data_IF_698872484300
#
_entry.id   IF_698872484300
#
_cell.length_a   1.000
_cell.length_b   1.000
_cell.length_c   1.000
_cell.angle_alpha   90.00
_cell.angle_beta   90.00
_cell.angle_gamma   90.00
#
_symmetry.space_group_name_H-M   'P 1'
#
loop_
_entity.id
_entity.type
_entity.pdbx_description
1 polymer ?
2 non-polymer ?
3 non-polymer ?
4 non-polymer ?
5 water ?
#
# COMPACT_ATOMS: atom_id res chain seq x y z
N UNK A 5 15.37 -26.92 -30.82
CA UNK A 5 15.41 -25.87 -29.78
C UNK A 5 14.01 -25.29 -29.53
N UNK A 6 13.84 -24.62 -28.40
CA UNK A 6 12.56 -24.02 -28.05
C UNK A 6 12.22 -22.93 -29.05
N UNK A 7 11.08 -23.07 -29.73
CA UNK A 7 10.65 -22.10 -30.72
C UNK A 7 9.99 -20.88 -30.07
N UNK A 8 9.85 -19.81 -30.84
CA UNK A 8 9.21 -18.60 -30.34
C UNK A 8 7.76 -18.93 -29.99
N UNK A 9 7.14 -19.76 -30.82
CA UNK A 9 5.77 -20.17 -30.60
C UNK A 9 5.62 -20.88 -29.26
N UNK A 10 6.49 -21.83 -28.98
CA UNK A 10 6.46 -22.58 -27.74
C UNK A 10 6.81 -21.70 -26.54
N UNK A 11 7.75 -20.79 -26.74
CA UNK A 11 8.19 -19.89 -25.67
C UNK A 11 7.10 -18.89 -25.29
N UNK A 12 6.39 -18.39 -26.29
CA UNK A 12 5.31 -17.42 -26.06
C UNK A 12 4.30 -17.95 -25.06
N UNK A 13 3.91 -19.21 -25.27
CA UNK A 13 2.96 -19.88 -24.42
C UNK A 13 3.56 -20.20 -23.05
N UNK A 14 4.78 -20.73 -23.06
CA UNK A 14 5.46 -21.08 -21.82
C UNK A 14 5.68 -19.85 -20.95
N UNK A 15 6.02 -18.73 -21.59
CA UNK A 15 6.27 -17.50 -20.85
C UNK A 15 5.04 -17.11 -20.03
N UNK A 16 3.83 -17.21 -20.60
CA UNK A 16 2.63 -16.86 -19.85
C UNK A 16 2.40 -17.79 -18.66
N UNK A 17 2.66 -19.08 -18.88
CA UNK A 17 2.49 -20.08 -17.81
C UNK A 17 3.37 -19.71 -16.63
N UNK A 18 4.63 -19.40 -16.92
CA UNK A 18 5.60 -19.03 -15.90
C UNK A 18 5.20 -17.75 -15.17
N UNK A 19 4.78 -16.73 -15.91
CA UNK A 19 4.37 -15.47 -15.29
C UNK A 19 3.23 -15.71 -14.30
N UNK A 20 2.23 -16.48 -14.71
CA UNK A 20 1.09 -16.75 -13.85
C UNK A 20 1.50 -17.51 -12.59
N UNK A 21 2.30 -18.55 -12.76
CA UNK A 21 2.75 -19.35 -11.62
C UNK A 21 3.65 -18.54 -10.69
N UNK A 22 4.61 -17.82 -11.27
CA UNK A 22 5.53 -17.01 -10.48
C UNK A 22 4.82 -15.87 -9.79
N UNK A 23 3.85 -15.25 -10.46
CA UNK A 23 3.14 -14.14 -9.84
C UNK A 23 2.27 -14.64 -8.69
N UNK A 24 1.75 -15.85 -8.79
CA UNK A 24 0.95 -16.41 -7.70
C UNK A 24 1.85 -16.65 -6.49
N UNK A 25 3.04 -17.20 -6.72
CA UNK A 25 3.99 -17.44 -5.63
C UNK A 25 4.40 -16.12 -5.00
N UNK A 26 4.57 -15.09 -5.82
CA UNK A 26 4.95 -13.79 -5.29
C UNK A 26 3.81 -13.19 -4.49
N UNK A 27 2.59 -13.43 -4.92
CA UNK A 27 1.43 -12.93 -4.20
C UNK A 27 1.42 -13.56 -2.80
N UNK A 28 1.67 -14.86 -2.75
CA UNK A 28 1.69 -15.57 -1.47
C UNK A 28 2.85 -15.08 -0.59
N UNK A 29 4.02 -14.94 -1.18
CA UNK A 29 5.22 -14.52 -0.46
C UNK A 29 5.22 -13.06 0.02
N UNK A 30 4.89 -12.15 -0.88
CA UNK A 30 4.89 -10.71 -0.57
C UNK A 30 3.58 -10.10 -0.09
N UNK A 31 2.46 -10.53 -0.65
CA UNK A 31 1.17 -9.97 -0.28
C UNK A 31 0.54 -10.66 0.92
N UNK A 32 0.61 -11.98 0.96
CA UNK A 32 0.05 -12.73 2.07
C UNK A 32 1.09 -13.03 3.15
N UNK A 33 2.34 -12.70 2.87
CA UNK A 33 3.42 -12.98 3.82
C UNK A 33 3.33 -14.43 4.25
N UNK A 34 3.08 -15.32 3.29
CA UNK A 34 2.95 -16.73 3.60
C UNK A 34 3.20 -17.57 2.34
N UNK A 35 4.46 -17.84 2.03
CA UNK A 35 4.76 -18.63 0.83
C UNK A 35 4.22 -20.06 0.95
N UNK A 36 3.96 -20.67 -0.19
CA UNK A 36 3.48 -22.05 -0.22
C UNK A 36 4.62 -22.95 -0.65
N UNK A 37 5.44 -22.49 -1.59
CA UNK A 37 6.57 -23.30 -2.06
C UNK A 37 7.92 -22.80 -1.51
N UNK A 38 8.89 -23.71 -1.50
CA UNK A 38 10.24 -23.39 -1.04
C UNK A 38 10.85 -22.41 -2.04
N UNK A 39 11.74 -21.56 -1.59
CA UNK A 39 12.35 -20.58 -2.49
C UNK A 39 12.97 -21.19 -3.75
N UNK A 40 13.61 -22.36 -3.63
CA UNK A 40 14.25 -22.98 -4.80
C UNK A 40 13.27 -23.28 -5.92
N UNK A 41 12.02 -23.55 -5.57
CA UNK A 41 11.00 -23.84 -6.57
C UNK A 41 10.78 -22.57 -7.39
N UNK A 42 10.60 -21.45 -6.70
CA UNK A 42 10.40 -20.17 -7.36
C UNK A 42 11.63 -19.79 -8.18
N UNK A 43 12.81 -19.92 -7.59
CA UNK A 43 14.06 -19.57 -8.26
C UNK A 43 14.28 -20.34 -9.57
N UNK A 44 13.94 -21.62 -9.57
CA UNK A 44 14.09 -22.46 -10.74
C UNK A 44 13.18 -21.99 -11.88
N UNK A 45 11.92 -21.73 -11.56
CA UNK A 45 10.96 -21.26 -12.56
C UNK A 45 11.34 -19.85 -13.02
N UNK A 46 11.82 -19.04 -12.08
CA UNK A 46 12.22 -17.68 -12.41
C UNK A 46 13.37 -17.71 -13.43
N UNK A 47 14.35 -18.59 -13.19
CA UNK A 47 15.47 -18.71 -14.10
C UNK A 47 15.03 -19.17 -15.48
N UNK A 48 14.05 -20.08 -15.52
CA UNK A 48 13.54 -20.56 -16.81
C UNK A 48 12.94 -19.38 -17.57
N UNK A 49 12.18 -18.54 -16.88
CA UNK A 49 11.57 -17.38 -17.52
C UNK A 49 12.64 -16.40 -18.00
N UNK A 50 13.66 -16.17 -17.19
CA UNK A 50 14.73 -15.26 -17.58
C UNK A 50 15.40 -15.77 -18.86
N UNK A 51 15.59 -17.09 -18.95
CA UNK A 51 16.23 -17.66 -20.13
C UNK A 51 15.36 -17.43 -21.38
N UNK A 52 14.06 -17.56 -21.23
CA UNK A 52 13.14 -17.35 -22.36
C UNK A 52 13.14 -15.89 -22.79
N UNK A 53 13.05 -14.99 -21.82
CA UNK A 53 13.04 -13.56 -22.11
C UNK A 53 14.35 -13.09 -22.72
N UNK A 54 15.44 -13.75 -22.34
CA UNK A 54 16.77 -13.40 -22.87
C UNK A 54 16.87 -13.82 -24.33
N UNK A 55 16.30 -14.98 -24.64
CA UNK A 55 16.29 -15.53 -26.00
C UNK A 55 15.28 -14.78 -26.87
N UNK A 56 14.15 -14.39 -26.27
CA UNK A 56 13.11 -13.66 -26.98
C UNK A 56 12.67 -12.46 -26.17
N UNK A 57 13.41 -11.35 -26.23
CA UNK A 57 13.08 -10.14 -25.49
C UNK A 57 11.71 -9.54 -25.79
N UNK A 58 11.10 -9.98 -26.89
CA UNK A 58 9.77 -9.48 -27.26
C UNK A 58 8.70 -10.06 -26.34
N UNK A 59 9.02 -11.15 -25.65
CA UNK A 59 8.08 -11.79 -24.75
C UNK A 59 8.06 -11.17 -23.36
N UNK A 60 8.90 -10.16 -23.14
CA UNK A 60 8.92 -9.49 -21.84
C UNK A 60 7.68 -8.63 -21.75
N UNK A 61 6.94 -8.77 -20.65
CA UNK A 61 5.71 -8.02 -20.43
C UNK A 61 5.79 -7.25 -19.12
N UNK A 62 5.00 -6.16 -18.99
CA UNK A 62 5.05 -5.39 -17.74
C UNK A 62 4.68 -6.18 -16.49
N UNK A 63 3.95 -7.28 -16.64
CA UNK A 63 3.59 -8.06 -15.46
C UNK A 63 4.52 -9.25 -15.22
N UNK A 64 5.63 -9.30 -15.96
CA UNK A 64 6.58 -10.38 -15.75
C UNK A 64 7.34 -10.10 -14.45
N UNK A 65 7.50 -11.11 -13.58
CA UNK A 65 8.21 -10.88 -12.33
C UNK A 65 9.68 -10.46 -12.51
N UNK A 66 10.23 -10.65 -13.71
CA UNK A 66 11.62 -10.27 -13.94
C UNK A 66 11.77 -8.77 -14.01
N UNK A 67 10.66 -8.06 -14.15
CA UNK A 67 10.71 -6.61 -14.26
C UNK A 67 10.78 -5.88 -12.91
N UNK A 68 10.68 -6.65 -11.82
CA UNK A 68 10.74 -6.08 -10.47
C UNK A 68 12.07 -5.45 -10.15
N UNK A 69 13.11 -5.84 -10.88
CA UNK A 69 14.45 -5.31 -10.64
C UNK A 69 14.65 -3.90 -11.18
N UNK A 70 13.64 -3.40 -11.90
CA UNK A 70 13.72 -2.06 -12.47
C UNK A 70 14.73 -1.96 -13.59
N UNK A 71 15.01 -0.73 -14.01
CA UNK A 71 15.98 -0.52 -15.07
C UNK A 71 15.87 0.85 -15.69
N UNK A 72 14.66 1.40 -15.69
CA UNK A 72 14.43 2.71 -16.26
C UNK A 72 15.04 3.77 -15.36
N UNK A 73 15.52 4.86 -15.97
CA UNK A 73 16.10 5.97 -15.23
C UNK A 73 15.41 7.22 -15.74
N UNK A 74 14.68 7.91 -14.88
CA UNK A 74 13.95 9.11 -15.30
C UNK A 74 14.76 10.39 -15.12
N UNK A 75 14.32 11.44 -15.81
CA UNK A 75 14.96 12.75 -15.74
C UNK A 75 14.30 13.53 -14.60
N UNK A 76 13.06 13.14 -14.31
CA UNK A 76 12.28 13.78 -13.26
C UNK A 76 10.89 13.16 -13.26
N UNK A 77 10.05 13.52 -12.29
CA UNK A 77 8.71 12.97 -12.23
C UNK A 77 7.67 13.92 -12.82
N UNK A 78 6.72 13.37 -13.56
CA UNK A 78 5.65 14.14 -14.17
C UNK A 78 4.62 14.41 -13.08
N UNK A 79 3.85 15.48 -13.24
CA UNK A 79 2.82 15.81 -12.26
C UNK A 79 1.74 14.73 -12.34
N UNK A 80 1.19 14.37 -11.18
CA UNK A 80 0.15 13.35 -11.12
C UNK A 80 -1.06 13.95 -10.42
N UNK A 81 -2.05 14.41 -11.20
CA UNK A 81 -3.23 14.99 -10.56
C UNK A 81 -4.14 13.97 -9.89
N UNK A 82 -4.83 14.43 -8.84
CA UNK A 82 -5.77 13.59 -8.12
C UNK A 82 -7.11 14.29 -8.30
N UNK A 83 -7.86 13.93 -9.34
CA UNK A 83 -9.16 14.54 -9.57
C UNK A 83 -10.04 14.30 -8.36
N UNK A 84 -9.86 13.14 -7.74
CA UNK A 84 -10.58 12.82 -6.52
C UNK A 84 -9.49 13.09 -5.49
N UNK A 85 -9.59 14.21 -4.76
CA UNK A 85 -8.60 14.58 -3.76
C UNK A 85 -8.21 13.55 -2.72
N UNK A 86 -6.97 13.65 -2.26
CA UNK A 86 -6.47 12.77 -1.20
C UNK A 86 -6.40 13.63 0.05
N UNK A 87 -7.42 13.53 0.89
CA UNK A 87 -7.49 14.32 2.12
C UNK A 87 -6.52 13.88 3.22
N UNK A 88 -6.30 14.77 4.18
CA UNK A 88 -5.44 14.45 5.31
C UNK A 88 -6.40 14.04 6.41
N UNK A 89 -5.89 13.85 7.63
CA UNK A 89 -6.73 13.43 8.75
C UNK A 89 -6.62 14.39 9.92
N UNK A 90 -7.74 14.60 10.61
CA UNK A 90 -7.76 15.45 11.80
C UNK A 90 -7.05 14.61 12.87
N UNK A 91 -6.37 15.27 13.79
CA UNK A 91 -5.63 14.57 14.84
C UNK A 91 -6.21 14.64 16.24
N UNK A 92 -5.96 13.58 17.01
CA UNK A 92 -6.40 13.50 18.38
C UNK A 92 -5.19 13.06 19.19
N UNK A 93 -5.10 13.47 20.45
CA UNK A 93 -3.94 13.11 21.26
C UNK A 93 -4.27 12.54 22.64
N UNK A 94 -5.54 12.63 23.02
CA UNK A 94 -5.94 12.13 24.34
C UNK A 94 -7.24 11.34 24.30
N UNK A 95 -7.51 10.62 25.37
CA UNK A 95 -8.74 9.83 25.46
C UNK A 95 -9.89 10.82 25.28
N UNK A 96 -9.70 12.03 25.82
CA UNK A 96 -10.71 13.08 25.73
C UNK A 96 -11.02 13.43 24.28
N UNK A 97 -9.99 13.65 23.47
CA UNK A 97 -10.20 14.00 22.06
C UNK A 97 -10.96 12.92 21.33
N UNK A 98 -10.66 11.66 21.65
CA UNK A 98 -11.32 10.53 21.00
C UNK A 98 -12.80 10.46 21.37
N UNK A 99 -13.12 10.58 22.66
CA UNK A 99 -14.50 10.53 23.07
C UNK A 99 -15.25 11.76 22.58
N UNK A 100 -14.52 12.88 22.44
CA UNK A 100 -15.14 14.10 21.95
C UNK A 100 -15.50 13.90 20.49
N UNK A 101 -14.60 13.22 19.77
CA UNK A 101 -14.83 12.94 18.36
C UNK A 101 -16.11 12.10 18.24
N UNK A 102 -16.23 11.09 19.10
CA UNK A 102 -17.40 10.23 19.10
C UNK A 102 -18.66 11.04 19.41
N UNK A 103 -18.56 11.98 20.34
CA UNK A 103 -19.70 12.81 20.69
C UNK A 103 -20.18 13.61 19.48
N UNK A 104 -19.26 14.22 18.76
CA UNK A 104 -19.62 15.00 17.58
C UNK A 104 -20.26 14.12 16.51
N UNK A 105 -19.73 12.91 16.35
CA UNK A 105 -20.27 11.97 15.36
C UNK A 105 -21.70 11.58 15.73
N UNK A 106 -21.92 11.24 17.00
CA UNK A 106 -23.26 10.87 17.43
C UNK A 106 -24.21 12.06 17.33
N UNK A 107 -23.70 13.25 17.62
CA UNK A 107 -24.54 14.44 17.54
C UNK A 107 -25.04 14.65 16.11
N UNK A 108 -24.16 14.44 15.13
CA UNK A 108 -24.53 14.62 13.73
C UNK A 108 -25.36 13.48 13.14
N UNK A 109 -25.05 12.24 13.51
CA UNK A 109 -25.78 11.09 12.98
C UNK A 109 -27.08 10.78 13.72
N UNK A 110 -27.10 11.00 15.04
CA UNK A 110 -28.32 10.74 15.80
C UNK A 110 -28.49 9.34 16.35
N UNK A 111 -27.40 8.58 16.41
CA UNK A 111 -27.44 7.21 16.93
C UNK A 111 -26.01 6.72 17.10
N UNK A 112 -25.81 5.66 17.91
CA UNK A 112 -24.46 5.11 18.13
C UNK A 112 -23.93 4.62 16.80
N UNK A 113 -22.61 4.66 16.62
CA UNK A 113 -22.00 4.24 15.37
C UNK A 113 -20.83 3.27 15.57
N UNK A 114 -20.63 2.38 14.60
CA UNK A 114 -19.52 1.44 14.66
C UNK A 114 -18.31 2.09 14.01
N UNK A 115 -17.12 1.74 14.47
CA UNK A 115 -15.89 2.31 13.95
C UNK A 115 -14.91 1.24 13.47
N UNK A 116 -14.34 1.47 12.30
CA UNK A 116 -13.33 0.56 11.77
C UNK A 116 -12.02 1.15 12.26
N UNK A 117 -11.26 0.37 13.03
CA UNK A 117 -9.99 0.87 13.56
C UNK A 117 -8.80 0.23 12.86
N UNK A 118 -7.82 1.05 12.52
CA UNK A 118 -6.63 0.59 11.82
C UNK A 118 -5.37 1.25 12.38
N UNK A 119 -4.23 0.63 12.18
CA UNK A 119 -2.97 1.20 12.65
C UNK A 119 -2.54 2.29 11.67
N UNK A 120 -2.03 3.40 12.18
CA UNK A 120 -1.59 4.48 11.30
C UNK A 120 -0.14 4.18 10.91
N UNK A 121 0.07 3.91 9.63
CA UNK A 121 1.40 3.59 9.12
C UNK A 121 2.17 4.84 8.76
N UNK A 122 3.37 4.96 9.32
CA UNK A 122 4.25 6.11 9.10
C UNK A 122 5.08 5.92 7.83
N UNK A 123 4.50 6.22 6.68
CA UNK A 123 5.21 6.07 5.42
C UNK A 123 4.82 7.16 4.45
N UNK A 124 4.88 6.86 3.16
CA UNK A 124 4.51 7.83 2.14
C UNK A 124 3.15 7.44 1.56
N UNK A 125 2.20 8.37 1.55
CA UNK A 125 0.87 8.07 1.01
C UNK A 125 0.96 7.87 -0.50
N UNK A 126 0.28 6.84 -1.00
CA UNK A 126 0.30 6.54 -2.43
C UNK A 126 -1.09 6.22 -2.98
N UNK A 127 -1.23 6.41 -4.28
CA UNK A 127 -2.47 6.14 -4.99
C UNK A 127 -2.07 5.30 -6.22
N UNK A 128 -2.68 4.13 -6.35
CA UNK A 128 -2.38 3.20 -7.44
C UNK A 128 -3.58 3.03 -8.36
N UNK A 129 -3.43 3.42 -9.62
CA UNK A 129 -4.52 3.32 -10.59
C UNK A 129 -4.39 2.10 -11.48
N UNK A 130 -5.48 1.35 -11.60
CA UNK A 130 -5.54 0.15 -12.42
C UNK A 130 -6.62 0.31 -13.48
N UNK A 131 -6.34 -0.14 -14.69
CA UNK A 131 -7.32 -0.06 -15.77
C UNK A 131 -7.42 -1.45 -16.38
N UNK A 132 -8.60 -2.05 -16.26
CA UNK A 132 -8.82 -3.39 -16.79
C UNK A 132 -7.86 -4.36 -16.08
N UNK A 133 -7.61 -4.08 -14.80
CA UNK A 133 -6.72 -4.93 -14.01
C UNK A 133 -5.23 -4.67 -14.14
N UNK A 134 -4.85 -3.80 -15.07
CA UNK A 134 -3.45 -3.47 -15.32
C UNK A 134 -2.99 -2.23 -14.55
N UNK A 135 -1.83 -2.33 -13.88
CA UNK A 135 -1.28 -1.19 -13.15
C UNK A 135 -0.85 -0.14 -14.17
N UNK A 136 -1.45 1.06 -14.12
CA UNK A 136 -1.09 2.10 -15.09
C UNK A 136 -0.50 3.38 -14.49
N UNK A 137 -0.74 3.63 -13.21
CA UNK A 137 -0.17 4.82 -12.58
C UNK A 137 0.04 4.67 -11.10
N UNK A 138 1.21 5.09 -10.65
CA UNK A 138 1.56 5.08 -9.24
C UNK A 138 1.87 6.53 -8.92
N UNK A 139 1.24 7.08 -7.89
CA UNK A 139 1.47 8.49 -7.55
C UNK A 139 1.56 8.78 -6.06
N UNK A 140 2.33 9.81 -5.72
CA UNK A 140 2.46 10.22 -4.33
C UNK A 140 1.26 11.14 -4.08
N UNK A 141 0.96 11.38 -2.81
CA UNK A 141 -0.16 12.23 -2.45
C UNK A 141 0.16 13.69 -2.76
N UNK A 142 1.43 14.05 -2.59
CA UNK A 142 1.82 15.43 -2.87
C UNK A 142 1.06 16.39 -1.98
N UNK A 143 0.39 17.36 -2.59
CA UNK A 143 -0.37 18.34 -1.82
C UNK A 143 -1.86 18.01 -1.71
N UNK A 144 -2.24 16.80 -2.12
CA UNK A 144 -3.63 16.41 -2.04
C UNK A 144 -4.37 16.40 -3.36
N UNK A 145 -4.06 17.36 -4.23
CA UNK A 145 -4.70 17.41 -5.54
C UNK A 145 -3.70 17.17 -6.67
N UNK A 146 -2.41 17.29 -6.34
CA UNK A 146 -1.35 17.04 -7.31
C UNK A 146 -0.14 16.41 -6.62
N UNK A 147 0.27 15.25 -7.11
CA UNK A 147 1.41 14.57 -6.55
C UNK A 147 2.44 14.32 -7.64
N UNK A 148 3.33 13.34 -7.42
CA UNK A 148 4.35 13.02 -8.40
C UNK A 148 4.06 11.64 -8.99
N UNK A 149 4.27 11.51 -10.30
CA UNK A 149 4.04 10.24 -10.98
C UNK A 149 5.29 9.37 -10.76
N UNK A 150 5.19 8.44 -9.81
CA UNK A 150 6.30 7.52 -9.50
C UNK A 150 5.96 6.09 -9.89
N UNK A 151 5.22 5.95 -10.99
CA UNK A 151 4.80 4.66 -11.51
C UNK A 151 5.96 3.67 -11.68
N UNK A 152 7.04 4.11 -12.32
CA UNK A 152 8.19 3.23 -12.55
C UNK A 152 8.82 2.72 -11.26
N UNK A 153 8.93 3.58 -10.26
CA UNK A 153 9.50 3.15 -8.98
C UNK A 153 8.59 2.12 -8.30
N UNK A 154 7.28 2.37 -8.34
CA UNK A 154 6.36 1.47 -7.68
C UNK A 154 6.27 0.11 -8.36
N UNK A 155 6.72 0.01 -9.61
CA UNK A 155 6.72 -1.28 -10.31
C UNK A 155 7.71 -2.21 -9.63
N UNK A 156 8.68 -1.65 -8.90
CA UNK A 156 9.69 -2.47 -8.24
C UNK A 156 9.31 -2.89 -6.82
N UNK A 157 8.24 -2.31 -6.29
CA UNK A 157 7.79 -2.64 -4.94
C UNK A 157 7.05 -3.97 -5.06
N UNK A 158 7.70 -5.02 -4.57
CA UNK A 158 7.22 -6.39 -4.68
C UNK A 158 5.78 -6.71 -4.29
N UNK A 159 5.21 -5.96 -3.34
CA UNK A 159 3.83 -6.22 -2.93
C UNK A 159 2.79 -5.53 -3.80
N UNK A 160 3.23 -4.70 -4.75
CA UNK A 160 2.30 -4.00 -5.64
C UNK A 160 1.98 -4.87 -6.85
N UNK A 161 0.73 -5.32 -6.97
CA UNK A 161 0.41 -6.16 -8.14
C UNK A 161 0.50 -5.41 -9.47
N UNK A 162 1.09 -6.05 -10.46
CA UNK A 162 1.18 -5.42 -11.78
C UNK A 162 -0.09 -5.73 -12.58
N UNK A 163 -0.73 -6.86 -12.27
CA UNK A 163 -1.97 -7.23 -12.93
C UNK A 163 -2.88 -7.92 -11.90
N UNK A 164 -4.09 -7.40 -11.74
CA UNK A 164 -5.03 -7.98 -10.80
C UNK A 164 -5.67 -9.20 -11.45
N UNK A 165 -6.06 -10.18 -10.65
CA UNK A 165 -6.68 -11.39 -11.19
C UNK A 165 -7.94 -11.05 -11.97
N UNK A 166 -8.69 -10.07 -11.49
CA UNK A 166 -9.91 -9.61 -12.17
C UNK A 166 -9.61 -8.29 -12.86
N UNK A 167 -10.01 -8.16 -14.14
CA UNK A 167 -9.78 -6.94 -14.92
C UNK A 167 -10.59 -5.73 -14.46
N UNK A 168 -10.46 -5.38 -13.18
CA UNK A 168 -11.19 -4.25 -12.62
C UNK A 168 -10.46 -2.93 -12.80
N UNK A 169 -11.21 -1.85 -12.96
CA UNK A 169 -10.64 -0.52 -13.12
C UNK A 169 -10.92 0.25 -11.84
N UNK A 170 -9.87 0.45 -11.05
CA UNK A 170 -10.01 1.12 -9.76
C UNK A 170 -8.73 1.84 -9.37
N UNK A 171 -8.84 2.75 -8.41
CA UNK A 171 -7.68 3.46 -7.92
C UNK A 171 -7.64 3.29 -6.41
N UNK A 172 -6.65 2.54 -5.94
CA UNK A 172 -6.51 2.25 -4.53
C UNK A 172 -5.48 3.13 -3.85
N UNK A 173 -5.73 3.45 -2.58
CA UNK A 173 -4.82 4.31 -1.85
C UNK A 173 -4.36 3.67 -0.55
N UNK A 174 -3.13 3.99 -0.17
CA UNK A 174 -2.59 3.43 1.05
C UNK A 174 -1.27 4.08 1.38
N UNK A 175 -0.40 3.27 1.98
CA UNK A 175 0.90 3.72 2.42
C UNK A 175 2.01 2.82 1.92
N UNK A 176 3.12 3.43 1.48
CA UNK A 176 4.30 2.68 1.05
C UNK A 176 5.30 3.02 2.15
N UNK A 177 5.84 2.01 2.80
CA UNK A 177 6.76 2.24 3.90
C UNK A 177 7.96 1.30 3.86
N UNK A 178 8.91 1.53 4.76
CA UNK A 178 10.09 0.68 4.84
C UNK A 178 10.09 -0.06 6.18
N UNK A 179 10.06 -1.41 6.15
CA UNK A 179 10.06 -2.20 7.37
C UNK A 179 11.27 -1.85 8.24
N UNK A 180 11.15 -2.04 9.54
CA UNK A 180 12.22 -1.73 10.47
C UNK A 180 13.57 -2.33 10.08
N UNK A 181 13.59 -3.63 9.82
CA UNK A 181 14.83 -4.30 9.46
C UNK A 181 15.46 -3.75 8.19
N UNK A 182 14.62 -3.42 7.22
CA UNK A 182 15.11 -2.87 5.95
C UNK A 182 15.71 -1.48 6.18
N UNK A 183 15.12 -0.73 7.09
CA UNK A 183 15.59 0.60 7.44
C UNK A 183 16.95 0.45 8.11
N UNK A 184 17.06 -0.51 9.02
CA UNK A 184 18.32 -0.75 9.72
C UNK A 184 19.41 -1.12 8.71
N UNK A 185 19.08 -2.06 7.83
CA UNK A 185 20.03 -2.52 6.82
C UNK A 185 20.49 -1.39 5.91
N UNK A 186 19.56 -0.56 5.48
CA UNK A 186 19.85 0.58 4.60
C UNK A 186 20.79 1.58 5.25
N UNK A 187 20.53 1.95 6.51
CA UNK A 187 21.40 2.91 7.18
C UNK A 187 22.82 2.36 7.33
N UNK A 188 22.95 1.06 7.58
CA UNK A 188 24.27 0.46 7.72
C UNK A 188 25.02 0.58 6.40
N UNK A 189 24.30 0.33 5.31
CA UNK A 189 24.90 0.43 3.99
C UNK A 189 25.34 1.88 3.74
N UNK A 190 24.55 2.84 4.20
CA UNK A 190 24.93 4.23 4.03
C UNK A 190 26.14 4.58 4.87
N UNK A 191 26.21 4.04 6.09
CA UNK A 191 27.36 4.28 6.96
C UNK A 191 28.60 3.71 6.29
N UNK A 192 28.43 2.55 5.65
CA UNK A 192 29.54 1.89 4.97
C UNK A 192 30.04 2.73 3.80
N UNK A 193 29.13 3.43 3.13
CA UNK A 193 29.48 4.24 1.99
C UNK A 193 29.71 5.72 2.33
N UNK A 194 29.80 6.01 3.62
CA UNK A 194 30.03 7.38 4.06
C UNK A 194 28.92 8.37 3.80
N UNK A 195 27.69 7.89 3.66
CA UNK A 195 26.55 8.76 3.39
C UNK A 195 25.80 9.08 4.69
N UNK A 196 25.01 10.15 4.65
CA UNK A 196 24.20 10.54 5.79
C UNK A 196 23.09 9.52 5.93
N UNK A 197 22.86 9.03 7.14
CA UNK A 197 21.80 8.06 7.35
C UNK A 197 20.45 8.75 7.34
N UNK A 198 19.39 7.96 7.20
CA UNK A 198 18.04 8.51 7.23
C UNK A 198 17.63 8.57 8.70
N UNK A 199 16.98 9.66 9.09
CA UNK A 199 16.56 9.84 10.47
C UNK A 199 15.52 8.83 10.96
N UNK A 200 14.68 8.34 10.06
CA UNK A 200 13.65 7.38 10.42
C UNK A 200 13.12 6.68 9.17
N UNK A 201 12.41 5.56 9.33
CA UNK A 201 11.87 4.86 8.16
C UNK A 201 11.01 5.72 7.23
N UNK A 202 10.29 6.69 7.80
CA UNK A 202 9.45 7.57 6.99
C UNK A 202 10.32 8.30 5.96
N UNK A 203 11.40 8.93 6.43
CA UNK A 203 12.29 9.66 5.54
C UNK A 203 12.99 8.72 4.55
N UNK A 204 13.28 7.50 5.00
CA UNK A 204 13.95 6.53 4.14
C UNK A 204 13.03 6.13 2.98
N UNK A 205 11.76 5.91 3.28
CA UNK A 205 10.80 5.55 2.25
C UNK A 205 10.61 6.69 1.27
N UNK A 206 10.44 7.90 1.80
CA UNK A 206 10.24 9.07 0.95
C UNK A 206 11.47 9.30 0.07
N UNK A 207 12.65 9.22 0.66
CA UNK A 207 13.87 9.42 -0.10
C UNK A 207 14.02 8.35 -1.17
N UNK A 208 13.64 7.12 -0.83
CA UNK A 208 13.74 6.01 -1.77
C UNK A 208 12.82 6.22 -2.96
N UNK A 209 11.59 6.64 -2.70
CA UNK A 209 10.62 6.84 -3.77
C UNK A 209 10.90 8.08 -4.62
N UNK A 210 11.85 8.91 -4.18
CA UNK A 210 12.23 10.10 -4.92
C UNK A 210 13.40 9.83 -5.86
N UNK A 211 13.97 8.63 -5.76
CA UNK A 211 15.09 8.23 -6.61
C UNK A 211 14.64 8.13 -8.05
N UNK A 212 15.45 8.65 -8.97
CA UNK A 212 15.11 8.61 -10.38
C UNK A 212 15.51 7.29 -11.04
N UNK A 213 16.50 6.62 -10.46
CA UNK A 213 16.96 5.33 -10.99
C UNK A 213 16.17 4.21 -10.33
N UNK A 214 15.26 3.58 -11.09
CA UNK A 214 14.43 2.51 -10.56
C UNK A 214 15.21 1.30 -10.03
N UNK A 215 16.43 1.09 -10.53
CA UNK A 215 17.24 -0.04 -10.09
C UNK A 215 17.62 0.12 -8.62
N UNK A 216 17.81 1.37 -8.19
CA UNK A 216 18.17 1.65 -6.81
C UNK A 216 16.94 1.43 -5.93
N UNK A 217 15.79 1.92 -6.38
CA UNK A 217 14.56 1.77 -5.63
C UNK A 217 14.23 0.29 -5.42
N UNK A 218 14.44 -0.52 -6.45
CA UNK A 218 14.15 -1.95 -6.38
C UNK A 218 14.91 -2.66 -5.26
N UNK A 219 16.06 -2.12 -4.87
CA UNK A 219 16.86 -2.71 -3.82
C UNK A 219 16.55 -2.18 -2.42
N UNK A 220 15.65 -1.20 -2.32
CA UNK A 220 15.31 -0.60 -1.03
C UNK A 220 14.27 -1.36 -0.22
N UNK A 221 13.74 -2.45 -0.77
CA UNK A 221 12.74 -3.28 -0.12
C UNK A 221 11.59 -2.56 0.61
N UNK A 222 10.86 -1.75 -0.14
CA UNK A 222 9.72 -1.02 0.39
C UNK A 222 8.55 -1.99 0.41
N UNK A 223 7.53 -1.71 1.22
CA UNK A 223 6.36 -2.58 1.27
C UNK A 223 5.11 -1.69 1.29
N UNK A 224 3.94 -2.30 1.28
CA UNK A 224 2.72 -1.50 1.25
C UNK A 224 1.57 -2.07 2.07
N UNK A 225 0.62 -1.18 2.35
CA UNK A 225 -0.62 -1.50 3.04
C UNK A 225 -1.64 -0.59 2.36
N UNK A 226 -2.69 -1.17 1.77
CA UNK A 226 -3.71 -0.38 1.09
C UNK A 226 -4.96 -0.35 1.98
N UNK A 227 -5.64 0.78 2.05
CA UNK A 227 -6.82 0.86 2.90
C UNK A 227 -8.07 1.55 2.34
N UNK A 228 -7.99 2.08 1.13
CA UNK A 228 -9.17 2.72 0.54
C UNK A 228 -9.06 2.88 -0.97
N UNK A 229 -10.12 3.35 -1.60
CA UNK A 229 -10.12 3.59 -3.04
C UNK A 229 -10.62 5.01 -3.30
N UNK A 230 -10.20 5.61 -4.40
CA UNK A 230 -10.61 6.96 -4.74
C UNK A 230 -12.09 6.98 -5.12
N UNK A 231 -12.51 6.01 -5.92
CA UNK A 231 -13.90 5.93 -6.35
C UNK A 231 -14.43 4.51 -6.11
N UNK A 232 -15.39 4.40 -5.20
CA UNK A 232 -15.98 3.11 -4.86
C UNK A 232 -16.94 2.53 -5.89
N UNK A 233 -17.08 3.23 -7.02
CA UNK A 233 -17.97 2.77 -8.07
C UNK A 233 -17.82 1.29 -8.42
N UNK A 234 -16.60 0.83 -8.73
CA UNK A 234 -16.35 -0.57 -9.10
C UNK A 234 -16.30 -1.53 -7.91
N UNK A 235 -16.33 -0.98 -6.69
CA UNK A 235 -16.28 -1.81 -5.49
C UNK A 235 -17.70 -2.15 -5.02
N UNK A 236 -17.84 -3.24 -4.28
CA UNK A 236 -19.14 -3.65 -3.76
C UNK A 236 -19.28 -3.30 -2.27
N UNK A 237 -18.16 -3.01 -1.63
CA UNK A 237 -18.15 -2.68 -0.20
C UNK A 237 -19.07 -1.52 0.18
N UNK A 238 -19.73 -1.65 1.32
CA UNK A 238 -20.63 -0.61 1.82
C UNK A 238 -20.11 -0.04 3.13
N UNK A 239 -19.04 -0.63 3.65
CA UNK A 239 -18.42 -0.18 4.89
C UNK A 239 -16.91 -0.24 4.72
N UNK A 240 -16.19 0.49 5.57
CA UNK A 240 -14.73 0.52 5.52
C UNK A 240 -14.11 -0.85 5.79
N UNK A 241 -14.68 -1.56 6.76
CA UNK A 241 -14.17 -2.89 7.10
C UNK A 241 -14.38 -3.81 5.89
N UNK A 242 -15.50 -3.65 5.20
CA UNK A 242 -15.77 -4.45 4.01
C UNK A 242 -14.79 -4.09 2.91
N UNK A 243 -14.44 -2.80 2.83
CA UNK A 243 -13.50 -2.33 1.82
C UNK A 243 -12.13 -2.96 2.00
N UNK A 244 -11.69 -3.09 3.25
CA UNK A 244 -10.38 -3.69 3.53
C UNK A 244 -10.39 -5.15 3.07
N UNK A 245 -11.49 -5.86 3.35
CA UNK A 245 -11.59 -7.25 2.93
C UNK A 245 -11.59 -7.38 1.42
N UNK A 246 -12.30 -6.46 0.75
CA UNK A 246 -12.39 -6.48 -0.70
C UNK A 246 -11.05 -6.14 -1.34
N UNK A 247 -10.31 -5.20 -0.74
CA UNK A 247 -9.00 -4.83 -1.28
C UNK A 247 -8.09 -6.06 -1.25
N UNK A 248 -8.21 -6.83 -0.17
CA UNK A 248 -7.43 -8.04 -0.02
C UNK A 248 -7.87 -9.06 -1.08
N UNK A 249 -9.17 -9.23 -1.24
CA UNK A 249 -9.71 -10.17 -2.22
C UNK A 249 -9.26 -9.90 -3.65
N UNK A 250 -9.13 -8.62 -4.02
CA UNK A 250 -8.72 -8.32 -5.38
C UNK A 250 -7.21 -8.38 -5.59
N UNK A 251 -6.44 -8.59 -4.51
CA UNK A 251 -5.00 -8.73 -4.66
C UNK A 251 -4.05 -7.77 -3.97
N UNK A 252 -4.56 -6.84 -3.16
CA UNK A 252 -3.68 -5.91 -2.47
C UNK A 252 -3.28 -6.35 -1.07
N UNK A 253 -2.17 -5.83 -0.59
CA UNK A 253 -1.70 -6.16 0.75
C UNK A 253 -2.40 -5.21 1.70
N UNK A 254 -3.04 -5.78 2.72
CA UNK A 254 -3.76 -4.99 3.71
C UNK A 254 -3.20 -5.31 5.09
N UNK A 255 -3.37 -4.39 6.04
CA UNK A 255 -2.85 -4.59 7.39
C UNK A 255 -3.80 -5.50 8.16
N UNK A 256 -3.30 -6.62 8.69
CA UNK A 256 -4.13 -7.58 9.44
C UNK A 256 -4.52 -7.19 10.87
N UNK A 257 -4.09 -6.05 11.35
CA UNK A 257 -4.42 -5.66 12.72
C UNK A 257 -5.69 -4.80 12.85
N UNK A 258 -6.40 -4.58 11.76
CA UNK A 258 -7.62 -3.77 11.82
C UNK A 258 -8.68 -4.48 12.64
N UNK A 259 -9.63 -3.72 13.17
CA UNK A 259 -10.70 -4.29 13.96
C UNK A 259 -11.96 -3.42 13.86
N UNK A 260 -13.11 -4.07 13.83
CA UNK A 260 -14.39 -3.38 13.75
C UNK A 260 -14.90 -3.25 15.19
N UNK A 261 -15.04 -2.02 15.67
CA UNK A 261 -15.50 -1.78 17.04
C UNK A 261 -16.92 -1.24 17.06
N UNK A 262 -17.78 -1.89 17.84
CA UNK A 262 -19.18 -1.49 17.95
C UNK A 262 -19.44 -0.35 18.94
N UNK A 263 -18.42 0.04 19.69
CA UNK A 263 -18.58 1.14 20.65
C UNK A 263 -17.28 1.92 20.81
N UNK A 264 -17.41 3.15 21.30
CA UNK A 264 -16.24 4.00 21.50
C UNK A 264 -15.32 3.40 22.56
N UNK A 265 -15.89 2.66 23.50
CA UNK A 265 -15.10 2.03 24.55
C UNK A 265 -14.23 0.94 23.92
N UNK A 266 -14.79 0.21 22.96
CA UNK A 266 -14.04 -0.84 22.30
C UNK A 266 -12.92 -0.17 21.52
N UNK A 267 -13.19 1.02 20.99
CA UNK A 267 -12.18 1.77 20.24
C UNK A 267 -11.03 2.16 21.15
N UNK A 268 -11.33 2.66 22.34
CA UNK A 268 -10.27 3.05 23.25
C UNK A 268 -9.44 1.85 23.69
N UNK A 269 -10.10 0.69 23.82
CA UNK A 269 -9.41 -0.53 24.21
C UNK A 269 -8.40 -0.90 23.12
N UNK A 270 -8.83 -0.72 21.87
CA UNK A 270 -7.98 -1.02 20.71
C UNK A 270 -6.75 -0.12 20.77
N UNK A 271 -6.96 1.17 20.98
CA UNK A 271 -5.87 2.12 21.07
C UNK A 271 -4.88 1.72 22.16
N UNK A 272 -5.40 1.25 23.28
CA UNK A 272 -4.54 0.82 24.39
C UNK A 272 -3.80 -0.47 24.05
N UNK A 273 -4.50 -1.41 23.44
CA UNK A 273 -3.89 -2.69 23.07
C UNK A 273 -2.71 -2.54 22.12
N UNK A 274 -2.87 -1.72 21.11
CA UNK A 274 -1.81 -1.53 20.14
C UNK A 274 -0.78 -0.50 20.53
N UNK A 275 -1.08 0.27 21.58
CA UNK A 275 -0.13 1.24 22.07
C UNK A 275 0.96 0.45 22.76
N UNK A 276 0.57 -0.53 23.57
CA UNK A 276 1.51 -1.36 24.29
C UNK A 276 2.21 -2.37 23.38
N UNK A 277 1.60 -2.64 22.22
CA UNK A 277 2.19 -3.58 21.26
C UNK A 277 2.98 -2.82 20.20
N UNK A 278 2.99 -1.50 20.30
CA UNK A 278 3.66 -0.63 19.33
C UNK A 278 5.02 -1.08 18.80
N UNK A 279 5.94 -1.46 19.68
CA UNK A 279 7.27 -1.87 19.24
C UNK A 279 7.43 -3.35 18.90
N UNK A 280 6.34 -4.10 18.96
CA UNK A 280 6.40 -5.52 18.65
C UNK A 280 6.20 -5.79 17.16
N UNK A 281 5.78 -4.75 16.42
CA UNK A 281 5.53 -4.87 15.00
C UNK A 281 6.78 -4.70 14.13
N UNK A 282 6.79 -5.32 12.95
CA UNK A 282 7.95 -5.21 12.05
C UNK A 282 8.02 -3.86 11.35
N UNK A 283 7.03 -3.00 11.60
CA UNK A 283 6.99 -1.67 11.01
C UNK A 283 6.63 -0.65 12.08
N UNK A 284 6.95 0.62 11.83
CA UNK A 284 6.64 1.68 12.78
C UNK A 284 5.25 2.25 12.52
N UNK A 285 4.56 2.63 13.59
CA UNK A 285 3.23 3.21 13.51
C UNK A 285 3.23 4.46 14.38
N UNK A 286 2.63 5.54 13.90
CA UNK A 286 2.59 6.76 14.67
C UNK A 286 1.24 6.97 15.36
N UNK A 287 0.40 5.93 15.32
CA UNK A 287 -0.90 6.04 15.96
C UNK A 287 -1.95 5.06 15.48
N UNK A 288 -3.21 5.44 15.66
CA UNK A 288 -4.35 4.63 15.27
C UNK A 288 -5.34 5.50 14.50
N UNK A 289 -5.92 4.98 13.42
CA UNK A 289 -6.90 5.78 12.68
C UNK A 289 -8.28 5.17 12.95
N UNK A 290 -9.22 6.03 13.36
CA UNK A 290 -10.58 5.61 13.68
C UNK A 290 -11.53 6.17 12.62
N UNK A 291 -12.24 5.29 11.93
CA UNK A 291 -13.16 5.70 10.87
C UNK A 291 -14.57 5.18 11.06
N UNK A 292 -15.56 6.05 10.85
CA UNK A 292 -16.95 5.64 10.94
C UNK A 292 -17.04 4.54 9.87
N UNK A 293 -17.51 3.37 10.27
CA UNK A 293 -17.57 2.22 9.36
C UNK A 293 -18.51 2.31 8.17
N UNK A 294 -19.76 2.69 8.40
CA UNK A 294 -20.75 2.78 7.32
C UNK A 294 -20.50 3.91 6.33
N UNK A 295 -20.40 3.57 5.04
CA UNK A 295 -20.18 4.59 4.03
C UNK A 295 -21.32 5.60 3.99
N UNK A 296 -22.54 5.14 4.21
CA UNK A 296 -23.71 6.02 4.21
C UNK A 296 -23.55 7.11 5.27
N UNK A 297 -22.99 6.73 6.41
CA UNK A 297 -22.78 7.69 7.50
C UNK A 297 -21.57 8.58 7.25
N UNK A 298 -20.55 8.05 6.58
CA UNK A 298 -19.39 8.87 6.26
C UNK A 298 -19.87 9.98 5.33
N UNK A 299 -20.71 9.59 4.37
CA UNK A 299 -21.26 10.53 3.40
C UNK A 299 -22.03 11.64 4.10
N UNK A 300 -22.87 11.27 5.07
CA UNK A 300 -23.66 12.23 5.81
C UNK A 300 -22.78 13.22 6.59
N UNK A 301 -21.67 12.73 7.11
CA UNK A 301 -20.75 13.57 7.88
C UNK A 301 -19.94 14.51 6.98
N UNK A 302 -19.61 14.05 5.78
CA UNK A 302 -18.87 14.89 4.84
C UNK A 302 -17.44 15.20 5.22
N UNK A 303 -16.87 16.20 4.53
CA UNK A 303 -15.49 16.62 4.77
C UNK A 303 -15.38 18.10 5.08
N UNK A 304 -14.34 18.45 5.84
CA UNK A 304 -14.07 19.85 6.12
C UNK A 304 -13.20 20.18 4.91
N UNK A 305 -12.46 21.29 4.95
CA UNK A 305 -11.59 21.63 3.84
C UNK A 305 -10.35 20.74 3.84
N UNK A 306 -9.87 20.41 5.04
CA UNK A 306 -8.66 19.59 5.18
C UNK A 306 -8.85 18.09 5.34
N UNK A 307 -10.00 17.66 5.86
CA UNK A 307 -10.18 16.22 6.09
C UNK A 307 -11.62 15.78 6.32
N UNK A 308 -11.83 14.46 6.40
CA UNK A 308 -13.20 14.00 6.63
C UNK A 308 -13.61 14.25 8.07
N UNK A 309 -14.91 14.38 8.30
CA UNK A 309 -15.41 14.59 9.65
C UNK A 309 -15.70 13.22 10.24
N UNK A 310 -15.61 12.18 9.41
CA UNK A 310 -15.88 10.81 9.84
C UNK A 310 -14.67 10.01 10.28
N UNK A 311 -13.54 10.67 10.47
CA UNK A 311 -12.33 9.97 10.91
C UNK A 311 -11.46 10.87 11.74
N UNK A 312 -10.62 10.24 12.56
CA UNK A 312 -9.68 10.97 13.40
C UNK A 312 -8.48 10.07 13.60
N UNK A 313 -7.30 10.67 13.65
CA UNK A 313 -6.08 9.92 13.85
C UNK A 313 -5.55 10.17 15.26
N UNK A 314 -5.54 9.13 16.08
CA UNK A 314 -5.01 9.27 17.43
C UNK A 314 -3.50 9.13 17.30
N UNK A 315 -2.80 10.22 17.53
CA UNK A 315 -1.34 10.27 17.44
C UNK A 315 -0.65 9.92 18.74
N UNK A 316 0.32 9.01 18.66
CA UNK A 316 1.09 8.61 19.83
C UNK A 316 2.03 9.75 20.19
N UNK A 317 2.36 9.87 21.50
CA UNK A 317 3.25 10.94 21.96
C UNK A 317 4.62 10.95 21.27
X LIG B 1 2.53 11.94 2.84
X LIG B 1 3.67 12.91 3.46
X LIG B 1 2.24 12.50 1.54
X LIG B 1 2.97 10.71 2.77
X LIG B 1 1.41 12.15 3.72
X LIG C 1 -2.73 11.14 -15.46
X LIG C 1 -1.54 11.55 -14.43
X LIG C 1 -2.87 12.29 -16.33
X LIG C 1 -2.42 10.05 -16.10
X LIG C 1 -3.88 11.05 -14.59
X LIG D 1 13.31 -10.45 -6.28
X LIG D 1 12.39 -11.73 -6.23
X LIG D 1 12.25 -12.30 -7.58
X LIG D 1 11.12 -11.30 -5.59
X LIG D 1 13.20 -12.75 -5.33
X LIG D 1 13.88 -12.29 -4.10
X LIG D 1 13.92 -13.42 -3.08
X LIG D 1 12.58 -13.78 -2.66
X LIG D 1 14.57 -14.77 -3.57
X LIG D 1 15.42 -15.33 -2.55
X LIG D 1 13.37 -15.63 -3.87
X LIG D 1 13.63 -17.03 -3.80
X LIG D 1 12.40 -15.22 -2.84
X LIG D 1 10.98 -15.43 -3.22
X LIG D 1 10.30 -16.61 -2.83
X LIG D 1 8.99 -16.79 -3.24
X LIG D 1 8.25 -18.06 -2.82
X LIG D 1 7.13 -18.17 -3.21
X LIG D 1 8.85 -18.96 -2.08
X LIG D 1 8.30 -15.77 -4.06
X LIG D 1 9.03 -14.61 -4.43
X LIG D 1 10.38 -14.41 -4.03
X LIG E 1 -9.74 10.59 3.64
X LIG E 1 -10.73 10.43 2.62
X LIG E 1 -8.72 9.45 3.52
X LIG E 1 -9.25 8.12 3.33
X LIG E 1 -7.65 9.60 4.60
X LIG E 1 -6.88 8.45 5.02
#
# INVERSE_FOLDING_TARGET
MEQQPLTLTAATTRAQELRKQLNQYSHEYYVKDQPSVEDYVYDRLYKELVDIETEFPDLITPDSPTQRVGGKVLSGFEKAPHDIPMYSLNDGFSKEDIFAFDERVRKAIGKPVAYCCELKIDGLAISLRYENGVFVRGATRGDGTVGENITENLRTVRSVPMRLTEPISVEVRGECYMPKQSFVALNEEREENGQDIFANPRNAAAGSLRQLDTKIVAKRNLNTFLYTVADFGPMKAKTQFEALEELSAIGFRTNPERQLCQSIDEVWAYIEEYHEKRSTLPYEIDGIVIKVNEFALQDELGFTVKAPRWAIAYKFPPEEAETVVZHHHHHH
SO4 S O1 O2 O3 O4
SO4 S O1 O2 O3 O4
NMN O3P P O1P O2P O5R C5R C4R O4R C3R O3R C2R O2R C1R N1 C2 C3 C7 O7 N7 C4 C5 C6
GOL C1 O1 C2 O2 C3 O3
#
